data_IF_911233771470
#
_entry.id   IF_911233771470
#
_cell.length_a   1.000
_cell.length_b   1.000
_cell.length_c   1.000
_cell.angle_alpha   90.00
_cell.angle_beta   90.00
_cell.angle_gamma   90.00
#
_symmetry.space_group_name_H-M   'P 1'
#
loop_
_entity.id
_entity.type
_entity.pdbx_description
1 polymer ?
#
# COMPACT_ATOMS: atom_id res chain seq x y z
N UNK A 1 -11.66 -29.06 -13.38
CA UNK A 1 -11.80 -28.13 -14.05
C UNK A 1 -11.55 -27.02 -12.76
N UNK A 2 -13.36 -26.58 -12.72
CA UNK A 2 -13.52 -25.32 -12.51
C UNK A 2 -13.16 -25.62 -10.89
N UNK A 3 -13.02 -26.36 -9.78
CA UNK A 3 -13.08 -26.50 -8.28
C UNK A 3 -11.50 -26.29 -8.26
N UNK A 4 -10.35 -27.12 -8.92
CA UNK A 4 -8.93 -26.77 -9.09
C UNK A 4 -8.98 -24.79 -9.19
N UNK A 5 -9.74 -24.30 -9.90
CA UNK A 5 -9.62 -22.73 -10.46
C UNK A 5 -10.00 -21.88 -9.54
N UNK A 6 -11.10 -22.89 -8.36
CA UNK A 6 -11.74 -21.88 -7.19
C UNK A 6 -11.03 -22.01 -6.38
N UNK A 7 -10.36 -22.98 -5.70
CA UNK A 7 -9.24 -22.93 -4.94
C UNK A 7 -8.17 -22.33 -5.36
N UNK A 8 -7.06 -22.26 -6.03
CA UNK A 8 -6.05 -21.47 -6.72
C UNK A 8 -7.01 -19.46 -6.20
N UNK A 9 -7.42 -19.58 -6.98
CA UNK A 9 -8.61 -18.41 -6.44
C UNK A 9 -8.76 -17.57 -4.94
N UNK A 10 -9.11 -18.93 -4.34
CA UNK A 10 -9.32 -18.61 -2.61
C UNK A 10 -8.19 -18.38 -1.84
N UNK A 11 -6.88 -19.21 -3.00
CA UNK A 11 -5.16 -19.03 -1.88
C UNK A 11 -5.00 -17.60 -2.00
N UNK A 12 -4.86 -17.30 -3.35
CA UNK A 12 -4.82 -15.86 -3.37
C UNK A 12 -5.28 -15.29 -2.97
N UNK A 13 -6.65 -15.14 -3.18
CA UNK A 13 -7.63 -14.36 -1.70
C UNK A 13 -7.20 -13.91 -0.30
N UNK A 14 -6.61 -14.98 0.03
CA UNK A 14 -5.88 -15.20 1.92
C UNK A 14 -4.74 -14.62 1.39
N UNK A 15 -4.17 -14.79 0.73
CA UNK A 15 -2.85 -14.20 0.54
C UNK A 15 -3.20 -12.87 0.49
N UNK A 16 -3.81 -12.28 -0.55
CA UNK A 16 -4.21 -10.60 -0.52
C UNK A 16 -4.73 -10.14 0.72
N UNK A 17 -5.13 -10.84 1.22
CA UNK A 17 -6.05 -10.44 2.47
C UNK A 17 -4.81 -10.30 3.99
N UNK A 18 -4.42 -11.44 4.04
CA UNK A 18 -3.06 -10.85 4.89
C UNK A 18 -2.14 -9.94 4.61
N UNK A 19 -1.53 -10.23 3.45
CA UNK A 19 -0.64 -8.92 2.81
C UNK A 19 -1.25 -7.70 3.53
N UNK A 20 -2.85 -7.56 2.77
CA UNK A 20 -3.45 -6.18 3.55
C UNK A 20 -3.14 -5.76 4.57
N UNK A 21 -3.99 -6.89 5.63
CA UNK A 21 -3.81 -6.76 6.76
C UNK A 21 -2.24 -6.50 7.29
N UNK A 22 -1.46 -7.41 7.57
CA UNK A 22 -0.03 -7.34 7.95
C UNK A 22 0.23 -6.17 7.25
N UNK A 23 0.20 -5.42 6.55
CA UNK A 23 0.92 -4.34 6.04
C UNK A 23 -0.25 -2.88 6.08
N UNK A 24 -1.16 -2.97 6.50
CA UNK A 24 -2.11 -1.91 6.09
C UNK A 24 -1.22 -0.67 6.60
N UNK A 25 -0.92 -0.41 7.89
CA UNK A 25 -0.37 0.71 7.95
C UNK A 25 0.66 1.57 7.18
N UNK A 26 1.42 0.37 6.44
CA UNK A 26 2.16 0.60 5.76
C UNK A 26 2.06 1.46 4.37
N UNK A 27 0.92 0.95 3.96
CA UNK A 27 -0.40 1.20 2.54
C UNK A 27 -1.04 2.84 3.17
N UNK A 28 -1.62 2.72 4.51
CA UNK A 28 -2.03 4.18 5.08
C UNK A 28 -1.28 4.94 4.52
N UNK A 29 0.26 4.74 5.32
CA UNK A 29 1.07 5.99 5.02
C UNK A 29 1.21 6.20 3.91
N UNK A 30 1.84 5.01 2.55
CA UNK A 30 2.14 5.41 1.42
C UNK A 30 0.96 6.59 0.70
N UNK A 31 -0.28 6.21 0.59
CA UNK A 31 -1.75 6.28 0.59
C UNK A 31 -1.56 8.52 0.89
N UNK A 32 -1.59 8.30 2.07
CA UNK A 32 -1.07 9.63 2.91
C UNK A 32 -0.07 10.17 2.10
N UNK A 33 1.20 10.07 2.02
CA UNK A 33 2.64 10.33 0.81
C UNK A 33 2.09 10.67 -0.16
N UNK A 34 1.23 9.95 -1.42
CA UNK A 34 0.53 10.46 -2.42
C UNK A 34 -0.24 11.69 -1.85
N UNK A 35 -0.70 11.97 -1.67
CA UNK A 35 -1.73 13.02 -1.09
C UNK A 35 -1.01 14.25 -0.67
N UNK A 36 0.44 13.83 0.28
CA UNK A 36 1.00 15.02 1.49
C UNK A 36 2.16 15.49 0.71
N UNK A 37 2.82 14.34 0.05
CA UNK A 37 4.11 14.33 0.16
C UNK A 37 4.70 14.15 0.80
N UNK A 38 4.59 13.66 2.00
CA UNK A 38 5.39 13.16 3.20
C UNK A 38 4.95 11.78 3.41
N UNK A 39 6.44 11.18 3.49
CA UNK A 39 6.02 9.77 4.12
C UNK A 39 6.05 9.65 5.77
N UNK A 40 6.04 9.29 6.51
CA UNK A 40 5.63 9.09 7.74
C UNK A 40 5.08 7.84 8.19
N UNK A 41 5.44 7.17 8.90
CA UNK A 41 5.33 5.90 9.66
C UNK A 41 5.84 5.92 11.44
N UNK A 42 4.94 5.49 12.40
CA UNK A 42 5.11 5.74 13.48
C UNK A 42 6.04 7.06 13.84
N UNK A 43 5.02 7.89 13.90
CA UNK A 43 5.41 9.12 14.04
C UNK A 43 7.04 10.06 13.09
N UNK A 44 7.27 8.99 12.82
CA UNK A 44 8.91 9.72 12.08
C UNK A 44 8.38 9.72 10.61
N UNK A 45 8.76 10.85 10.24
CA UNK A 45 9.52 11.20 8.75
C UNK A 45 10.54 10.34 8.04
N UNK A 46 10.25 9.56 6.88
CA UNK A 46 11.18 8.70 6.41
C UNK A 46 11.48 9.52 5.29
N UNK A 47 10.37 10.08 4.85
CA UNK A 47 10.83 10.73 3.30
C UNK A 47 9.79 12.31 2.97
N UNK A 48 10.50 13.06 2.62
CA UNK A 48 9.64 14.47 2.00
C UNK A 48 10.22 14.44 0.58
N UNK A 49 9.01 14.26 -0.25
CA UNK A 49 9.26 14.64 -1.84
C UNK A 49 9.42 16.57 -2.23
N UNK A 50 10.51 16.10 -2.89
CA UNK A 50 10.89 17.56 -3.52
C UNK A 50 9.98 17.54 -4.72
N UNK A 51 8.37 18.12 -4.38
CA UNK A 51 7.94 18.57 -5.34
C UNK A 51 8.17 19.86 -6.18
N UNK A 52 9.10 19.66 -7.09
CA UNK A 52 9.36 21.42 -7.50
C UNK A 52 8.05 21.24 -8.37
N UNK A 53 7.31 22.53 -7.61
CA UNK A 53 6.78 23.25 -8.66
C UNK A 53 7.21 24.00 -9.65
N UNK A 54 6.86 23.25 -10.84
CA UNK A 54 7.07 23.56 -11.97
C UNK A 54 6.15 24.84 -12.16
N UNK A 55 6.69 26.09 -11.51
CA UNK A 55 5.84 27.31 -12.06
C UNK A 55 5.80 26.87 -13.32
N UNK A 56 4.86 27.05 -13.89
CA UNK A 56 4.18 28.05 -15.47
C UNK A 56 5.41 27.70 -16.44
#
# INVERSE_FOLDING_TARGET
MTDEISEIRNDLYKRAEFVLKTYKKYLDALAEFDRSGVLKVDGKILYVTKREVNKG
#
